data_IF_563883013924
#
_entry.id   IF_563883013924
#
_cell.length_a   1.000
_cell.length_b   1.000
_cell.length_c   1.000
_cell.angle_alpha   90.00
_cell.angle_beta   90.00
_cell.angle_gamma   90.00
#
_symmetry.space_group_name_H-M   'P 1'
#
loop_
_entity.id
_entity.type
_entity.pdbx_description
1 polymer ?
#
# COMPACT_ATOMS: atom_id res chain seq x y z
N UNK A 1 -10.12 -2.94 -12.85
CA UNK A 1 -8.62 -3.79 -12.00
C UNK A 1 -7.09 -3.64 -12.26
N UNK A 2 -6.51 -3.11 -11.66
CA UNK A 2 -5.10 -3.04 -11.66
C UNK A 2 -4.50 -3.26 -10.83
N UNK A 3 -2.50 -3.30 -11.28
CA UNK A 3 -1.80 -3.50 -9.75
C UNK A 3 -1.06 -2.20 -9.55
N UNK A 4 -1.10 -1.81 -8.83
CA UNK A 4 -0.62 -0.67 -8.41
C UNK A 4 0.71 -0.67 -7.75
N UNK A 5 1.72 -0.02 -8.45
CA UNK A 5 2.86 -0.50 -7.76
C UNK A 5 3.61 0.09 -6.76
N UNK A 6 4.15 -0.47 -5.51
CA UNK A 6 4.60 0.25 -4.23
C UNK A 6 5.86 -0.03 -4.22
N UNK A 7 6.57 0.03 -5.36
CA UNK A 7 8.31 0.10 -5.70
C UNK A 7 8.81 -1.04 -5.16
N UNK A 8 10.06 -1.20 -5.74
CA UNK A 8 10.74 -2.36 -4.71
C UNK A 8 10.39 -3.82 -5.72
N UNK A 9 9.90 -3.95 -6.92
CA UNK A 9 8.96 -4.60 -7.85
C UNK A 9 8.32 -5.57 -6.88
N UNK A 10 7.60 -4.18 -6.09
CA UNK A 10 6.13 -5.10 -5.31
C UNK A 10 4.95 -4.50 -6.30
N UNK A 11 3.90 -5.28 -6.13
CA UNK A 11 2.85 -4.38 -6.74
C UNK A 11 1.47 -5.27 -5.72
N UNK A 12 0.16 -4.61 -6.04
CA UNK A 12 -0.94 -4.69 -5.33
C UNK A 12 -2.03 -4.63 -6.09
N UNK A 13 -3.01 -5.27 -5.96
CA UNK A 13 -4.72 -5.22 -7.03
C UNK A 13 -5.46 -4.15 -6.20
N UNK A 14 -5.61 -3.28 -7.11
CA UNK A 14 -6.34 -2.14 -6.40
C UNK A 14 -7.81 -2.46 -5.78
N UNK A 15 -8.19 -3.52 -6.47
CA UNK A 15 -9.33 -3.97 -5.40
C UNK A 15 -9.48 -4.63 -4.25
N UNK A 16 -8.37 -4.71 -3.81
CA UNK A 16 -7.86 -5.45 -2.56
C UNK A 16 -7.28 -4.78 -1.40
N UNK A 17 -7.14 -3.48 -2.00
CA UNK A 17 -7.32 -2.49 -1.05
C UNK A 17 -8.38 -1.91 -0.15
N UNK A 18 -8.69 -2.42 1.14
CA UNK A 18 -9.57 -2.31 2.13
C UNK A 18 -9.07 -0.05 2.54
N UNK A 19 -8.23 0.09 2.73
CA UNK A 19 -7.64 1.18 3.26
C UNK A 19 -6.10 1.14 3.55
N UNK A 20 -5.81 2.74 3.29
CA UNK A 20 -4.40 3.56 3.61
C UNK A 20 -4.51 4.48 4.49
N UNK A 21 -3.70 3.70 5.46
CA UNK A 21 -3.66 4.84 6.95
C UNK A 21 -2.42 5.26 7.31
N UNK A 22 -1.72 6.29 8.09
CA UNK A 22 -0.48 7.30 8.36
C UNK A 22 0.20 6.02 9.42
N UNK A 23 1.49 5.83 9.36
CA UNK A 23 1.71 4.34 10.41
C UNK A 23 2.36 5.16 11.77
N UNK A 24 2.12 6.41 11.66
CA UNK A 24 2.26 6.94 12.90
C UNK A 24 0.91 7.23 14.16
N UNK A 25 -0.21 7.01 13.15
CA UNK A 25 -1.51 7.32 14.45
C UNK A 25 -1.34 5.88 15.24
N UNK A 26 -2.23 6.04 16.19
CA UNK A 26 -2.46 5.16 17.14
C UNK A 26 -2.97 3.92 16.74
N UNK A 27 -3.94 3.26 16.37
CA UNK A 27 -4.35 2.36 15.69
C UNK A 27 -3.74 2.02 14.56
N UNK A 28 -3.13 2.89 13.81
CA UNK A 28 -2.01 1.71 13.09
C UNK A 28 -1.14 1.25 13.60
N UNK A 29 -0.25 1.88 14.56
CA UNK A 29 0.60 1.23 15.34
C UNK A 29 0.31 -0.06 16.17
N UNK A 30 -0.91 -0.48 16.49
CA UNK A 30 -1.47 -1.47 17.07
C UNK A 30 -2.17 -2.56 15.69
N UNK A 31 -2.69 -2.07 14.75
CA UNK A 31 -2.42 -2.26 13.79
C UNK A 31 -1.74 -3.61 13.33
N UNK A 32 -0.38 -2.89 13.11
CA UNK A 32 0.99 -3.30 12.60
C UNK A 32 1.63 -4.12 13.60
N UNK A 33 1.44 -3.97 14.71
CA UNK A 33 1.40 -4.90 16.10
C UNK A 33 1.18 -6.35 15.72
N UNK A 34 0.05 -6.16 15.75
CA UNK A 34 -1.06 -7.04 15.58
C UNK A 34 -0.82 -8.60 14.91
N UNK A 35 -0.52 -7.65 13.75
CA UNK A 35 -0.22 -8.26 12.16
C UNK A 35 1.21 -9.16 11.97
N UNK A 36 2.09 -8.05 12.78
CA UNK A 36 3.33 -9.19 12.83
C UNK A 36 3.22 -10.12 13.50
N UNK A 37 2.93 -9.72 14.79
CA UNK A 37 2.56 -11.24 15.74
C UNK A 37 1.84 -12.40 15.08
N UNK A 38 0.72 -12.45 14.10
CA UNK A 38 0.30 -13.20 13.94
C UNK A 38 0.98 -13.49 11.77
N UNK A 39 1.78 -13.50 11.89
CA UNK A 39 2.60 -13.26 10.61
C UNK A 39 1.84 -13.19 9.38
N UNK A 40 0.78 -11.67 9.03
CA UNK A 40 0.04 -11.25 8.61
C UNK A 40 0.99 -9.58 7.28
N UNK A 41 2.50 -9.64 8.19
CA UNK A 41 2.98 -8.28 7.16
C UNK A 41 3.58 -8.73 6.20
N UNK A 42 3.59 -7.80 5.13
CA UNK A 42 4.11 -8.14 4.23
C UNK A 42 4.94 -6.36 4.12
N UNK A 43 6.40 -6.70 3.85
CA UNK A 43 6.95 -5.59 4.19
C UNK A 43 7.51 -5.47 2.58
N UNK A 44 7.15 -4.23 1.83
CA UNK A 44 7.34 -4.07 0.62
C UNK A 44 8.24 -2.51 0.35
N UNK A 45 8.65 -2.63 1.82
CA UNK A 45 9.58 -0.95 1.81
C UNK A 45 11.01 -0.94 1.36
N UNK A 46 11.67 -1.88 1.08
CA UNK A 46 13.35 -2.18 0.93
C UNK A 46 13.65 -1.64 1.66
N UNK A 47 13.36 -1.83 2.92
CA UNK A 47 14.45 -1.80 4.22
C UNK A 47 14.73 0.41 4.45
N UNK A 48 13.51 0.75 3.64
CA UNK A 48 13.54 2.48 3.78
C UNK A 48 12.20 2.62 4.59
N UNK A 49 12.26 3.71 5.48
CA UNK A 49 11.40 4.18 6.26
C UNK A 49 9.64 3.87 5.68
N UNK A 50 8.90 3.46 6.65
CA UNK A 50 7.59 3.31 6.61
C UNK A 50 6.95 4.35 6.15
N UNK A 51 6.34 4.96 5.14
CA UNK A 51 5.58 6.11 5.11
C UNK A 51 4.05 6.02 4.90
N UNK A 52 3.57 4.34 4.18
CA UNK A 52 1.90 4.30 4.62
C UNK A 52 1.63 2.55 5.08
N UNK A 53 0.27 2.66 5.45
CA UNK A 53 0.27 1.11 5.42
C UNK A 53 -0.90 1.26 5.26
N UNK A 54 -0.98 -0.17 4.58
CA UNK A 54 -2.14 -0.43 3.45
C UNK A 54 -2.58 -2.12 4.14
N UNK A 55 -3.90 -1.76 4.00
CA UNK A 55 -4.84 -2.47 4.54
C UNK A 55 -5.60 -3.50 3.79
N UNK A 56 -5.54 -4.81 3.70
CA UNK A 56 -6.04 -5.62 2.36
C UNK A 56 -7.32 -6.54 2.97
N UNK A 57 -8.39 -6.56 2.05
CA UNK A 57 -9.56 -7.25 2.27
C UNK A 57 -8.60 -8.81 2.66
N UNK A 58 -7.79 -9.33 2.29
CA UNK A 58 -7.15 -10.64 3.56
C UNK A 58 -6.21 -10.65 4.32
N UNK A 59 -6.71 -9.28 5.10
CA UNK A 59 -6.29 -9.16 6.87
C UNK A 59 -5.06 -9.06 6.15
N UNK A 60 -4.04 -8.94 5.23
CA UNK A 60 -2.50 -8.90 5.19
C UNK A 60 -2.71 -6.88 5.43
N UNK A 61 -1.45 -7.00 6.13
CA UNK A 61 -0.91 -5.30 6.49
C UNK A 61 0.17 -5.09 5.54
N UNK A 62 0.42 -4.42 4.74
CA UNK A 62 1.50 -4.01 3.86
C UNK A 62 2.38 -2.64 4.23
N UNK A 63 3.72 -2.28 4.61
CA UNK A 63 4.22 -1.60 5.00
C UNK A 63 4.83 -1.25 3.51
N UNK A 64 4.48 0.14 3.23
CA UNK A 64 5.16 1.05 1.87
C UNK A 64 5.86 2.07 2.04
N UNK A 65 6.88 2.15 1.42
CA UNK A 65 7.61 3.62 1.49
C UNK A 65 7.13 4.40 0.35
N UNK A 66 6.50 4.48 0.08
CA UNK A 66 5.41 5.46 -0.51
C UNK A 66 4.48 6.13 0.00
N UNK A 67 4.46 7.32 0.27
CA UNK A 67 3.22 8.30 1.18
C UNK A 67 1.65 7.53 0.50
N UNK A 68 0.81 7.99 1.51
CA UNK A 68 -0.37 7.88 0.97
C UNK A 68 -0.70 8.54 0.22
N UNK A 69 -0.42 9.96 -0.11
CA UNK A 69 -1.31 10.83 -1.41
C UNK A 69 -0.20 10.10 -2.44
N UNK A 70 1.21 9.76 -2.84
CA UNK A 70 1.59 8.92 -3.58
C UNK A 70 0.81 7.74 -4.27
N UNK A 71 0.61 7.07 -3.47
CA UNK A 71 -0.39 6.05 -3.48
C UNK A 71 -1.88 6.13 -4.20
N UNK A 72 -2.56 7.25 -3.64
CA UNK A 72 -4.03 7.45 -4.29
C UNK A 72 -3.83 8.16 -5.61
N UNK A 73 -2.64 8.67 -5.34
CA UNK A 73 -2.50 9.21 -6.94
C UNK A 73 -2.07 8.41 -7.92
N UNK A 74 -1.56 6.99 -7.34
CA UNK A 74 -1.30 6.22 -8.37
C UNK A 74 -2.86 5.35 -8.80
N UNK A 75 -3.75 5.02 -7.78
CA UNK A 75 -4.89 4.62 -7.99
C UNK A 75 -5.72 5.54 -8.58
N UNK A 76 -5.85 6.14 -8.43
CA UNK A 76 -6.62 7.54 -9.13
C UNK A 76 -5.93 7.65 -10.63
N UNK A 77 -4.99 6.99 -11.32
CA UNK A 77 -4.26 7.34 -12.52
C UNK A 77 -5.28 6.39 -13.85
N UNK A 78 -6.29 5.77 -13.28
CA UNK A 78 -6.63 5.34 -14.12
C UNK A 78 -6.70 6.32 -15.82
N UNK A 79 -7.17 7.24 -15.52
CA UNK A 79 -7.47 7.99 -16.76
C UNK A 79 -6.22 8.66 -17.84
N UNK A 80 -4.80 8.00 -17.45
CA UNK A 80 -3.84 8.57 -17.89
C UNK A 80 -3.24 7.51 -18.70
N UNK A 81 -4.05 6.10 -17.98
CA UNK A 81 -2.96 4.86 -17.87
C UNK A 81 -3.80 4.85 -19.82
N UNK A 82 -4.60 5.10 -20.05
CA UNK A 82 -5.65 5.24 -21.70
C UNK A 82 -5.10 5.79 -22.79
N UNK A 83 -3.79 6.71 -22.20
CA UNK A 83 -3.65 7.47 -23.22
C UNK A 83 -1.96 7.27 -23.84
N UNK A 84 -2.00 6.68 -23.25
CA UNK A 84 -1.23 6.52 -23.29
C UNK A 84 -0.68 6.61 -23.91
N UNK A 85 -0.90 6.45 -23.03
CA UNK A 85 -0.40 6.36 -22.41
C UNK A 85 0.14 6.02 -22.94
N UNK A 86 -0.12 6.30 -22.97
CA UNK A 86 0.28 6.38 -22.15
C UNK A 86 0.83 5.94 -22.75
N UNK A 87 0.88 6.14 -22.86
CA UNK A 87 1.65 6.00 -22.64
C UNK A 87 1.41 5.91 -22.83
#
# INVERSE_FOLDING_TARGET
MKFVNLGFNNMVLDQRIVAIVSPDSAPAKRIVAEAKESMRIIDCTGGRRTKSVIITDSDHVILCALSADALASRLNDDKNDNNGEEK
#
